data_IF_637912098051
#
_entry.id   IF_637912098051
#
_cell.length_a   1.000
_cell.length_b   1.000
_cell.length_c   1.000
_cell.angle_alpha   90.00
_cell.angle_beta   90.00
_cell.angle_gamma   90.00
#
_symmetry.space_group_name_H-M   'P 1'
#
loop_
_entity.id
_entity.type
_entity.pdbx_description
1 polymer ?
#
# COMPACT_ATOMS: atom_id res chain seq x y z
N UNK A 1 110.93 20.44 -58.81
CA UNK A 1 110.24 19.24 -58.33
C UNK A 1 110.69 19.05 -57.15
N UNK A 2 110.08 18.19 -56.60
CA UNK A 2 109.83 17.21 -55.54
C UNK A 2 109.19 18.01 -54.15
N UNK A 3 107.85 18.20 -54.76
CA UNK A 3 106.96 18.42 -53.64
C UNK A 3 105.92 16.70 -53.85
N UNK A 4 105.72 15.58 -53.02
CA UNK A 4 104.86 14.63 -52.80
C UNK A 4 105.76 13.44 -51.94
N UNK A 5 105.32 13.67 -51.05
CA UNK A 5 105.39 11.78 -50.21
C UNK A 5 104.90 12.47 -48.69
N UNK A 6 103.28 12.97 -48.95
CA UNK A 6 102.64 13.02 -47.64
C UNK A 6 100.84 13.02 -48.46
N UNK A 7 100.47 11.77 -48.64
CA UNK A 7 99.14 11.77 -49.22
C UNK A 7 98.36 10.05 -49.31
N UNK A 8 99.62 9.58 -48.86
CA UNK A 8 98.85 7.90 -48.38
C UNK A 8 98.77 6.98 -47.54
N UNK A 9 98.63 8.09 -46.28
CA UNK A 9 98.32 7.58 -45.28
C UNK A 9 96.72 7.87 -44.33
N UNK A 10 96.21 8.79 -45.86
CA UNK A 10 94.85 9.65 -45.27
C UNK A 10 93.68 8.72 -46.06
N UNK A 11 93.84 7.45 -46.97
CA UNK A 11 92.47 7.06 -47.90
C UNK A 11 92.11 5.68 -47.08
N UNK A 12 92.40 5.22 -45.88
CA UNK A 12 91.76 4.21 -44.84
C UNK A 12 91.10 4.38 -43.61
N UNK A 13 90.60 6.03 -44.04
CA UNK A 13 89.48 6.45 -43.33
C UNK A 13 88.10 6.08 -43.35
N UNK A 14 87.71 4.58 -42.91
CA UNK A 14 86.64 3.83 -43.02
C UNK A 14 85.59 5.11 -42.73
N UNK A 15 84.96 5.49 -43.84
CA UNK A 15 83.67 5.85 -43.41
C UNK A 15 82.51 5.08 -42.53
N UNK A 16 83.07 5.48 -41.34
CA UNK A 16 82.21 5.13 -40.13
C UNK A 16 80.81 5.82 -39.91
N UNK A 17 79.88 4.90 -40.96
CA UNK A 17 78.57 5.85 -40.40
C UNK A 17 78.31 5.97 -39.11
N UNK A 18 78.17 7.31 -37.93
CA UNK A 18 77.83 6.89 -36.68
C UNK A 18 76.25 7.19 -36.92
N UNK A 19 75.28 5.84 -36.52
CA UNK A 19 74.42 6.08 -36.28
C UNK A 19 73.58 7.12 -35.27
N UNK A 20 72.27 7.11 -35.02
CA UNK A 20 71.60 7.89 -33.55
C UNK A 20 72.33 7.40 -32.67
N UNK A 21 72.92 7.76 -31.57
CA UNK A 21 73.62 7.74 -30.26
C UNK A 21 72.50 8.15 -29.33
N UNK A 22 71.52 9.04 -29.26
CA UNK A 22 70.07 9.93 -28.40
C UNK A 22 68.75 9.94 -29.59
N UNK A 23 68.04 10.45 -28.97
CA UNK A 23 66.54 10.81 -29.06
C UNK A 23 66.29 11.53 -28.13
N UNK A 24 65.72 12.79 -28.24
CA UNK A 24 65.17 13.66 -27.72
C UNK A 24 63.46 14.04 -28.28
N UNK A 25 62.78 13.91 -27.00
CA UNK A 25 61.41 14.58 -27.51
C UNK A 25 61.54 16.37 -27.33
N UNK A 26 60.49 16.97 -28.33
CA UNK A 26 60.88 18.51 -28.29
C UNK A 26 60.53 18.11 -26.87
N UNK A 27 59.18 17.88 -25.98
CA UNK A 27 59.34 17.99 -24.43
C UNK A 27 59.11 17.01 -23.52
N UNK A 28 59.40 16.59 -22.40
CA UNK A 28 59.64 15.39 -21.68
C UNK A 28 58.19 15.23 -20.88
N UNK A 29 57.67 16.09 -21.09
CA UNK A 29 55.97 16.32 -20.23
C UNK A 29 55.03 16.67 -21.24
N UNK A 30 54.17 15.60 -21.73
CA UNK A 30 53.27 16.18 -22.61
C UNK A 30 51.53 15.65 -22.72
N UNK A 31 50.64 16.40 -23.23
CA UNK A 31 49.17 16.06 -22.66
C UNK A 31 48.79 14.51 -23.56
N UNK A 32 48.14 13.35 -22.79
CA UNK A 32 47.25 12.64 -23.76
C UNK A 32 46.71 13.02 -25.04
N UNK A 33 47.30 12.60 -26.02
CA UNK A 33 46.67 12.92 -27.40
C UNK A 33 47.80 14.23 -28.49
N UNK A 34 48.37 14.86 -27.59
CA UNK A 34 49.36 15.95 -28.27
C UNK A 34 50.47 14.98 -29.12
N UNK A 35 50.79 15.64 -30.39
CA UNK A 35 51.97 14.96 -31.16
C UNK A 35 53.23 15.80 -30.56
N UNK A 36 53.98 14.71 -30.52
CA UNK A 36 55.18 14.76 -29.85
C UNK A 36 56.37 14.36 -31.06
N UNK A 37 57.03 15.49 -31.33
CA UNK A 37 58.40 15.23 -32.62
C UNK A 37 59.47 14.96 -31.60
N UNK A 38 60.26 13.91 -32.08
CA UNK A 38 61.42 13.62 -31.68
C UNK A 38 62.83 13.56 -32.43
N UNK A 39 63.76 14.25 -31.82
CA UNK A 39 64.88 14.89 -32.55
C UNK A 39 65.90 13.84 -32.43
N UNK A 40 66.77 12.86 -33.55
CA UNK A 40 67.78 12.02 -33.47
C UNK A 40 69.07 12.98 -32.73
N UNK A 41 70.31 12.53 -32.48
CA UNK A 41 71.38 13.06 -31.71
C UNK A 41 72.55 12.20 -32.27
N UNK A 42 73.95 12.16 -32.87
CA UNK A 42 75.15 11.74 -32.91
C UNK A 42 75.21 11.40 -34.55
N UNK A 43 74.50 11.50 -35.25
CA UNK A 43 74.27 11.54 -36.53
C UNK A 43 75.14 12.13 -37.26
N UNK A 44 76.32 11.22 -37.90
CA UNK A 44 77.33 11.58 -39.04
C UNK A 44 77.08 11.66 -40.05
N UNK A 45 76.92 12.20 -41.10
CA UNK A 45 76.65 11.92 -42.30
C UNK A 45 77.42 11.30 -43.42
N UNK A 46 76.24 10.25 -43.67
CA UNK A 46 76.58 9.61 -45.22
C UNK A 46 75.81 8.50 -45.49
N UNK A 47 74.26 9.25 -46.18
CA UNK A 47 73.15 8.16 -46.78
C UNK A 47 72.37 6.64 -46.36
N UNK A 48 71.58 6.88 -46.01
CA UNK A 48 71.38 5.46 -45.66
C UNK A 48 69.40 5.51 -45.20
N UNK A 49 68.56 4.93 -45.74
CA UNK A 49 66.93 4.88 -45.11
C UNK A 49 67.00 4.53 -43.98
N UNK A 50 66.35 5.61 -43.15
CA UNK A 50 66.43 4.97 -41.57
C UNK A 50 64.71 4.17 -42.05
N UNK A 51 64.14 3.35 -41.67
CA UNK A 51 62.64 2.57 -42.02
C UNK A 51 62.80 2.38 -39.64
N UNK A 52 61.51 3.66 -39.79
CA UNK A 52 61.16 3.52 -38.04
C UNK A 52 60.63 1.78 -38.06
N UNK A 53 60.63 0.97 -37.59
CA UNK A 53 59.52 -0.30 -37.80
C UNK A 53 58.72 -0.38 -36.37
N UNK A 54 58.87 -0.12 -35.62
CA UNK A 54 58.24 0.17 -34.19
C UNK A 54 58.85 0.87 -33.31
N UNK A 55 57.77 0.93 -32.45
CA UNK A 55 57.77 1.78 -31.41
C UNK A 55 57.39 0.96 -29.79
N UNK A 56 57.94 0.51 -28.94
CA UNK A 56 57.05 -0.42 -28.05
C UNK A 56 57.45 0.45 -26.57
N UNK A 57 56.27 0.56 -26.05
CA UNK A 57 56.40 1.43 -24.31
C UNK A 57 56.48 0.29 -23.44
N UNK A 58 57.46 0.65 -22.31
CA UNK A 58 57.60 -0.51 -21.28
C UNK A 58 57.62 0.24 -20.00
N UNK A 59 56.69 -0.90 -19.40
CA UNK A 59 56.76 -2.45 -19.41
C UNK A 59 55.22 -2.52 -20.32
N UNK A 60 55.57 -3.80 -20.40
CA UNK A 60 53.94 -4.06 -21.59
C UNK A 60 52.66 -4.56 -20.57
N UNK A 61 51.96 -3.81 -21.20
CA UNK A 61 50.61 -3.35 -20.11
C UNK A 61 50.39 -2.39 -19.31
N UNK A 62 51.80 -0.85 -19.85
CA UNK A 62 51.18 0.02 -19.65
C UNK A 62 49.84 0.74 -20.09
N UNK A 63 49.48 2.29 -19.48
CA UNK A 63 47.81 2.23 -20.08
C UNK A 63 48.23 3.42 -21.07
N UNK A 64 49.80 3.68 -21.43
CA UNK A 64 50.08 4.53 -22.25
C UNK A 64 50.43 3.88 -23.73
N UNK A 65 49.13 4.27 -24.77
CA UNK A 65 49.72 3.68 -26.32
C UNK A 65 50.43 4.67 -26.71
N UNK A 66 51.02 4.03 -28.50
CA UNK A 66 52.18 5.20 -28.92
C UNK A 66 51.82 4.24 -30.03
N UNK A 67 51.70 5.55 -31.00
CA UNK A 67 50.58 5.33 -32.67
C UNK A 67 51.91 6.25 -33.49
N UNK A 68 52.02 5.49 -34.50
CA UNK A 68 53.10 6.42 -35.83
C UNK A 68 52.24 7.33 -36.22
N UNK A 69 52.87 8.65 -36.36
CA UNK A 69 51.87 9.82 -37.31
C UNK A 69 52.44 9.23 -39.00
N UNK A 70 51.51 8.32 -39.34
CA UNK A 70 51.28 8.38 -40.62
C UNK A 70 52.31 7.14 -41.46
N UNK A 71 51.94 6.10 -40.42
CA UNK A 71 52.64 4.75 -41.42
C UNK A 71 54.34 4.78 -41.45
N UNK A 72 54.78 3.60 -41.80
CA UNK A 72 56.44 3.87 -42.29
C UNK A 72 57.22 4.48 -43.30
N UNK A 73 57.84 5.48 -41.96
CA UNK A 73 58.03 7.17 -43.16
C UNK A 73 59.52 6.43 -43.40
N UNK A 74 59.63 6.81 -44.36
CA UNK A 74 61.10 6.92 -45.05
C UNK A 74 61.63 8.19 -45.32
N UNK A 75 62.83 8.41 -44.42
CA UNK A 75 63.96 9.89 -44.59
C UNK A 75 64.91 9.29 -45.32
N UNK A 76 64.88 10.08 -46.57
CA UNK A 76 65.24 9.94 -47.59
C UNK A 76 66.48 11.56 -47.69
N UNK A 77 67.46 11.71 -46.74
CA UNK A 77 68.37 12.95 -47.35
C UNK A 77 69.35 12.78 -46.46
N UNK A 78 70.53 13.16 -47.36
CA UNK A 78 72.02 13.97 -47.91
C UNK A 78 72.15 15.48 -46.55
N UNK A 79 71.77 15.37 -45.61
CA UNK A 79 71.08 16.88 -45.27
C UNK A 79 71.83 16.42 -43.68
N UNK A 80 72.61 17.51 -43.63
CA UNK A 80 73.75 18.58 -42.13
C UNK A 80 72.04 18.43 -41.06
N UNK A 81 71.29 18.55 -41.33
CA UNK A 81 70.14 18.46 -39.72
C UNK A 81 70.10 16.81 -39.60
N UNK A 82 69.80 16.70 -38.18
CA UNK A 82 69.20 15.93 -37.79
C UNK A 82 68.13 15.21 -37.92
N UNK A 83 67.88 13.91 -37.94
CA UNK A 83 66.25 13.24 -38.40
C UNK A 83 65.49 13.41 -37.32
N UNK A 84 64.12 13.78 -37.92
CA UNK A 84 63.13 14.24 -37.00
C UNK A 84 61.67 13.39 -37.10
N UNK A 85 61.30 12.64 -36.73
CA UNK A 85 59.47 12.24 -36.53
C UNK A 85 58.65 12.53 -35.59
N UNK A 86 57.63 11.70 -35.55
CA UNK A 86 56.14 12.17 -35.29
C UNK A 86 55.80 11.15 -34.29
N UNK A 87 55.33 11.11 -32.90
CA UNK A 87 54.44 10.23 -32.60
C UNK A 87 53.40 11.15 -31.86
N UNK A 88 51.98 10.23 -31.92
CA UNK A 88 51.12 10.53 -30.74
C UNK A 88 51.25 9.29 -29.65
N UNK A 89 50.72 9.90 -28.12
CA UNK A 89 50.91 9.36 -27.27
C UNK A 89 49.09 9.48 -26.48
N UNK A 90 48.66 8.43 -26.25
CA UNK A 90 47.29 8.61 -25.33
C UNK A 90 47.88 7.70 -24.07
N UNK A 91 47.35 8.29 -23.19
CA UNK A 91 47.41 7.68 -21.87
C UNK A 91 45.90 7.46 -21.37
N UNK A 92 45.68 6.15 -21.17
CA UNK A 92 44.31 5.66 -20.27
C UNK A 92 43.94 6.35 -18.94
N UNK A 93 44.96 6.08 -18.07
CA UNK A 93 45.18 6.58 -16.70
C UNK A 93 44.66 7.89 -16.42
N UNK A 94 43.80 8.15 -15.62
CA UNK A 94 43.49 9.72 -14.55
C UNK A 94 45.07 9.97 -14.53
N UNK A 95 46.20 9.19 -14.18
CA UNK A 95 47.44 9.94 -13.07
C UNK A 95 48.35 9.77 -14.59
N UNK A 96 49.40 10.85 -14.16
CA UNK A 96 50.73 10.89 -15.29
C UNK A 96 51.80 9.71 -15.10
N UNK A 97 51.93 9.51 -16.43
CA UNK A 97 52.64 8.01 -16.33
C UNK A 97 54.47 8.40 -17.52
N UNK A 98 55.18 7.94 -16.53
CA UNK A 98 56.18 7.69 -17.24
C UNK A 98 56.75 6.86 -18.07
N UNK A 99 56.83 6.70 -19.03
CA UNK A 99 57.33 5.37 -19.91
C UNK A 99 58.38 5.85 -20.91
N UNK A 100 59.26 4.43 -20.59
CA UNK A 100 59.98 4.50 -21.55
C UNK A 100 60.09 3.49 -23.08
N UNK A 101 60.39 4.14 -23.52
CA UNK A 101 60.23 4.08 -25.16
C UNK A 101 61.45 3.76 -25.87
N UNK A 102 61.25 2.60 -26.75
CA UNK A 102 62.43 2.17 -27.45
C UNK A 102 62.07 2.08 -28.91
N UNK A 103 62.75 3.29 -29.31
CA UNK A 103 62.28 3.12 -30.85
C UNK A 103 63.17 2.20 -31.89
N UNK A 104 63.41 1.88 -33.16
CA UNK A 104 63.72 0.66 -33.51
C UNK A 104 63.85 1.04 -35.28
N UNK A 105 65.19 1.39 -35.22
CA UNK A 105 65.45 2.02 -36.51
C UNK A 105 66.71 0.86 -37.19
N UNK A 106 65.91 0.72 -38.77
CA UNK A 106 66.70 -0.20 -39.71
C UNK A 106 67.23 0.61 -40.82
N UNK A 107 68.44 0.19 -40.79
CA UNK A 107 69.10 0.65 -42.02
C UNK A 107 69.52 0.13 -43.06
N UNK A 108 69.77 0.81 -44.35
CA UNK A 108 69.25 -0.76 -45.52
C UNK A 108 70.60 0.29 -46.44
N UNK A 109 71.58 -0.83 -46.16
CA UNK A 109 73.17 -0.58 -46.62
C UNK A 109 73.05 -0.69 -48.66
N UNK A 110 72.05 -0.74 -49.32
CA UNK A 110 72.18 -0.71 -50.55
C UNK A 110 70.61 -0.45 -51.50
N UNK A 111 70.87 0.34 -52.24
CA UNK A 111 69.50 0.63 -52.87
C UNK A 111 68.20 -0.70 -52.89
N UNK A 112 69.00 -1.77 -53.40
CA UNK A 112 68.17 -2.92 -53.47
C UNK A 112 67.86 -3.62 -52.08
N UNK A 113 68.47 -3.06 -50.62
CA UNK A 113 67.65 -3.58 -49.63
C UNK A 113 68.29 -5.34 -49.14
N UNK A 114 69.09 -5.25 -49.21
CA UNK A 114 69.62 -6.71 -49.00
C UNK A 114 70.44 -6.45 -47.53
N UNK A 115 70.80 -5.70 -46.89
CA UNK A 115 71.80 -5.23 -45.26
C UNK A 115 70.74 -4.26 -44.48
N UNK A 116 70.14 -5.13 -43.79
CA UNK A 116 69.29 -4.54 -43.16
C UNK A 116 70.18 -4.35 -41.65
N UNK A 117 70.29 -3.17 -41.36
CA UNK A 117 71.39 -3.00 -39.57
C UNK A 117 70.80 -2.69 -39.03
N UNK A 118 69.91 -3.32 -37.64
CA UNK A 118 69.04 -2.78 -36.93
C UNK A 118 69.57 -2.26 -35.63
N UNK A 119 69.26 -1.27 -35.70
CA UNK A 119 69.57 -0.17 -34.25
C UNK A 119 68.52 0.38 -32.92
N UNK A 120 68.93 0.43 -32.06
CA UNK A 120 67.74 1.10 -31.16
C UNK A 120 67.97 2.14 -30.51
N UNK A 121 67.41 2.67 -30.27
CA UNK A 121 67.49 3.88 -29.07
C UNK A 121 66.44 4.00 -28.25
N UNK A 122 66.78 4.61 -26.76
CA UNK A 122 65.48 4.63 -26.12
C UNK A 122 65.17 5.75 -25.30
N UNK A 123 64.16 6.29 -24.61
CA UNK A 123 64.21 7.77 -24.07
C UNK A 123 62.98 7.78 -23.33
N UNK A 124 62.99 8.78 -22.16
CA UNK A 124 61.47 8.19 -21.44
C UNK A 124 60.76 9.50 -21.81
N UNK A 125 59.16 9.39 -21.38
CA UNK A 125 58.36 10.74 -21.64
C UNK A 125 57.65 10.25 -20.57
N UNK A 126 57.14 11.74 -20.10
CA UNK A 126 55.42 11.07 -19.09
C UNK A 126 54.38 11.99 -19.73
N UNK A 127 53.58 11.38 -19.95
CA UNK A 127 52.23 11.60 -20.70
C UNK A 127 51.38 11.86 -19.40
N UNK A 128 51.15 13.45 -19.32
CA UNK A 128 49.31 13.59 -18.35
C UNK A 128 48.72 12.73 -18.43
N UNK A 129 47.60 12.21 -17.30
CA UNK A 129 46.51 11.57 -17.68
C UNK A 129 45.60 12.08 -18.16
N UNK A 130 44.59 10.93 -18.82
CA UNK A 130 42.97 11.69 -19.95
C UNK A 130 42.26 12.12 -18.61
N UNK A 131 42.62 13.85 -19.19
CA UNK A 131 41.59 15.07 -18.76
C UNK A 131 40.41 14.48 -18.64
N UNK A 132 39.46 13.93 -17.89
CA UNK A 132 37.88 13.27 -17.77
C UNK A 132 36.99 14.94 -17.20
N UNK A 133 36.47 14.93 -18.24
CA UNK A 133 35.93 16.13 -18.06
C UNK A 133 34.63 16.31 -16.35
N UNK A 134 34.90 17.23 -15.91
CA UNK A 134 33.81 16.82 -14.44
C UNK A 134 32.06 16.70 -14.63
N UNK A 135 31.99 15.60 -13.97
CA UNK A 135 30.79 15.06 -13.78
C UNK A 135 29.72 16.06 -13.33
N UNK A 136 28.61 16.52 -13.69
CA UNK A 136 27.69 17.52 -13.29
C UNK A 136 26.93 16.84 -12.91
N UNK A 137 26.11 16.40 -11.50
CA UNK A 137 25.17 15.97 -11.23
C UNK A 137 24.24 17.30 -10.55
N UNK A 138 22.98 17.02 -10.86
CA UNK A 138 21.74 17.87 -10.91
C UNK A 138 20.72 17.15 -9.71
N UNK A 139 20.09 18.40 -9.27
CA UNK A 139 18.61 17.82 -7.85
C UNK A 139 17.33 17.27 -8.84
N UNK A 140 16.75 16.24 -8.28
CA UNK A 140 15.93 15.73 -8.27
C UNK A 140 14.97 16.44 -7.65
N UNK A 141 13.31 16.60 -8.41
CA UNK A 141 12.22 17.80 -7.81
C UNK A 141 12.17 17.19 -6.01
N UNK A 142 12.42 18.24 -5.53
CA UNK A 142 11.56 17.85 -3.92
C UNK A 142 10.94 19.37 -3.60
N UNK A 143 9.93 18.56 -2.16
CA UNK A 143 8.95 19.56 -1.79
C UNK A 143 9.12 19.38 -0.23
N UNK A 144 8.19 20.25 0.01
CA UNK A 144 7.47 20.01 1.75
C UNK A 144 6.39 20.78 1.70
N UNK A 145 5.28 20.75 2.52
CA UNK A 145 3.85 21.21 2.93
C UNK A 145 4.44 21.98 4.14
N UNK A 146 3.53 23.11 4.19
CA UNK A 146 3.92 24.07 5.20
C UNK A 146 2.19 24.64 5.25
N UNK A 147 1.67 25.02 6.53
CA UNK A 147 0.82 25.71 6.72
C UNK A 147 1.06 27.33 7.09
N UNK A 148 0.33 28.17 6.71
CA UNK A 148 0.04 29.42 7.36
C UNK A 148 0.63 29.57 8.92
N UNK A 149 1.76 30.22 9.47
CA UNK A 149 1.93 30.72 10.65
C UNK A 149 1.64 31.95 11.01
N UNK A 150 1.20 32.79 10.67
CA UNK A 150 0.28 34.26 10.63
C UNK A 150 -0.83 33.92 10.95
N UNK A 151 -2.09 32.86 10.95
CA UNK A 151 -3.17 32.87 11.46
C UNK A 151 -3.72 32.86 12.85
N UNK A 152 -4.40 33.94 13.24
CA UNK A 152 -4.76 34.05 14.50
C UNK A 152 -5.45 33.42 14.95
N UNK A 153 -5.82 33.05 16.48
CA UNK A 153 -6.22 32.28 16.88
C UNK A 153 -7.79 32.40 16.72
N UNK A 154 -8.06 30.73 16.19
CA UNK A 154 -9.60 30.03 15.63
C UNK A 154 -9.41 30.12 14.30
N UNK A 155 -8.14 30.84 13.82
CA UNK A 155 -8.02 30.56 11.87
C UNK A 155 -7.15 29.33 11.33
N UNK A 156 -6.73 28.72 10.59
CA UNK A 156 -5.66 28.09 10.18
C UNK A 156 -6.03 28.10 8.39
N UNK A 157 -5.03 27.85 7.59
CA UNK A 157 -4.78 27.45 6.35
C UNK A 157 -4.66 26.67 5.65
N UNK A 158 -5.41 26.33 4.27
CA UNK A 158 -4.64 25.30 3.40
C UNK A 158 -3.55 24.94 3.43
N UNK A 159 -3.44 23.61 3.25
CA UNK A 159 -1.68 22.89 3.24
C UNK A 159 -1.08 24.05 1.77
N UNK A 160 0.05 24.36 1.99
CA UNK A 160 0.55 25.10 0.72
C UNK A 160 2.13 24.16 0.75
N UNK A 161 2.36 23.41 -0.66
CA UNK A 161 3.32 22.69 -0.90
C UNK A 161 4.53 23.73 -2.04
N UNK A 162 5.65 23.92 -0.91
CA UNK A 162 6.65 24.20 -1.95
C UNK A 162 7.71 23.25 -2.47
N UNK A 163 7.57 23.39 -4.15
CA UNK A 163 8.18 22.10 -4.88
C UNK A 163 9.81 23.15 -5.34
N UNK A 164 10.35 22.97 -5.01
CA UNK A 164 11.98 22.96 -6.28
C UNK A 164 11.86 21.99 -7.37
N UNK A 165 11.47 22.82 -8.66
CA UNK A 165 11.67 21.72 -9.71
C UNK A 165 13.09 20.92 -9.81
N UNK A 166 12.94 19.95 -10.41
CA UNK A 166 14.45 18.97 -11.04
C UNK A 166 14.94 20.02 -12.23
N UNK A 167 16.22 19.70 -11.65
CA UNK A 167 17.91 20.36 -12.44
C UNK A 167 17.90 21.83 -12.33
N UNK A 168 17.02 22.20 -11.23
CA UNK A 168 17.14 23.71 -10.46
C UNK A 168 18.63 24.03 -10.22
N UNK A 169 19.05 22.60 -9.50
CA UNK A 169 20.73 23.35 -8.90
C UNK A 169 21.46 21.91 -9.38
N UNK A 170 22.60 22.36 -9.13
CA UNK A 170 24.03 21.25 -9.78
C UNK A 170 24.86 21.31 -8.74
N UNK A 171 25.86 20.11 -8.52
CA UNK A 171 27.10 19.86 -8.22
C UNK A 171 27.87 19.00 -9.07
N UNK A 172 29.27 19.35 -8.56
CA UNK A 172 30.48 18.43 -9.08
C UNK A 172 30.48 17.75 -8.13
N UNK A 173 29.77 17.41 -6.84
CA UNK A 173 30.12 16.21 -6.00
C UNK A 173 29.05 14.86 -5.87
N UNK A 174 27.88 14.98 -6.03
CA UNK A 174 26.62 14.15 -6.38
C UNK A 174 25.53 15.19 -6.36
N UNK A 175 24.30 13.79 -6.98
CA UNK A 175 23.24 14.53 -6.74
C UNK A 175 22.49 14.96 -5.70
N UNK A 176 22.97 13.71 -4.39
CA UNK A 176 22.33 13.96 -2.96
C UNK A 176 22.84 15.71 -1.88
N UNK A 177 24.32 15.75 -2.75
CA UNK A 177 24.89 17.62 -2.66
C UNK A 177 23.59 18.49 -3.25
N UNK A 178 23.46 18.29 -4.52
CA UNK A 178 22.58 19.09 -5.60
C UNK A 178 21.13 19.05 -4.99
N UNK A 179 20.45 17.64 -4.00
CA UNK A 179 19.25 17.63 -3.67
C UNK A 179 19.35 18.18 -2.12
N UNK A 180 20.87 18.09 -1.64
CA UNK A 180 20.67 19.03 -0.19
C UNK A 180 20.72 20.74 -0.74
N UNK A 181 20.90 21.13 -1.89
CA UNK A 181 21.10 22.40 -2.30
C UNK A 181 19.25 23.07 -2.18
N UNK A 182 18.62 21.95 -3.08
CA UNK A 182 17.14 22.07 -2.88
C UNK A 182 16.76 22.31 -1.87
N UNK A 183 16.65 21.34 -1.11
CA UNK A 183 15.87 20.95 0.02
C UNK A 183 16.40 22.06 1.31
N UNK A 184 17.59 22.82 1.29
CA UNK A 184 18.42 24.34 2.13
C UNK A 184 16.78 25.21 1.39
N UNK A 185 17.38 25.60 -0.10
CA UNK A 185 15.67 26.56 -0.60
C UNK A 185 14.70 26.21 0.32
N UNK A 186 14.06 24.86 -0.15
CA UNK A 186 12.86 24.76 0.43
C UNK A 186 12.81 25.32 2.19
N UNK A 187 13.81 24.76 3.02
CA UNK A 187 14.09 25.01 4.38
C UNK A 187 13.82 26.79 4.66
N UNK A 188 14.60 27.39 3.74
CA UNK A 188 14.80 28.82 3.73
C UNK A 188 13.80 30.28 3.42
N UNK A 189 12.86 28.92 2.42
CA UNK A 189 11.56 30.12 1.39
C UNK A 189 10.21 29.60 1.96
N UNK A 190 10.11 28.11 1.82
CA UNK A 190 8.79 27.16 2.12
C UNK A 190 7.81 28.20 3.29
N UNK A 191 8.52 28.27 4.27
CA UNK A 191 7.44 28.90 5.40
C UNK A 191 6.92 30.12 4.64
N UNK A 192 7.44 30.82 4.22
CA UNK A 192 7.40 32.50 4.26
C UNK A 192 6.38 32.27 2.73
N UNK A 193 6.76 31.47 1.99
CA UNK A 193 5.93 31.09 0.52
C UNK A 193 4.50 30.76 1.14
N UNK A 194 4.48 29.77 1.86
CA UNK A 194 3.01 29.46 2.50
C UNK A 194 2.31 30.74 3.53
N UNK A 195 2.90 31.48 4.15
CA UNK A 195 3.18 32.72 4.68
C UNK A 195 2.08 33.52 4.01
N UNK A 196 2.95 33.90 2.36
CA UNK A 196 2.13 34.58 1.36
C UNK A 196 1.14 34.34 0.86
N UNK A 197 1.18 33.16 0.19
CA UNK A 197 0.26 32.52 -1.03
C UNK A 197 -0.99 31.20 -0.20
N UNK A 198 -1.29 31.77 1.08
CA UNK A 198 -2.61 31.19 1.62
C UNK A 198 -3.36 32.25 2.36
N UNK A 199 -4.52 32.02 2.29
CA UNK A 199 -5.45 32.57 2.92
C UNK A 199 -5.70 32.08 4.62
N UNK A 200 -5.69 32.73 5.33
CA UNK A 200 -6.35 32.47 6.59
C UNK A 200 -7.87 32.11 6.59
N UNK A 201 -8.45 30.86 6.70
CA UNK A 201 -10.01 30.83 6.99
C UNK A 201 -10.48 30.52 8.68
N UNK A 202 -11.74 30.10 8.80
CA UNK A 202 -12.03 30.53 10.18
C UNK A 202 -12.19 28.77 10.48
N UNK A 203 -11.56 28.07 11.68
CA UNK A 203 -11.92 26.61 11.44
C UNK A 203 -13.16 26.60 12.07
N UNK A 204 -13.98 25.41 11.82
CA UNK A 204 -15.00 25.61 11.59
C UNK A 204 -15.50 23.74 12.55
N UNK A 205 -15.96 23.67 13.65
CA UNK A 205 -16.18 22.60 14.18
C UNK A 205 -17.31 21.38 14.10
N UNK A 206 -17.21 20.56 14.61
CA UNK A 206 -18.60 19.50 14.35
C UNK A 206 -19.41 20.13 15.90
N UNK A 207 -20.64 19.91 15.55
CA UNK A 207 -21.50 19.80 16.89
C UNK A 207 -21.29 18.14 17.28
N UNK A 208 -22.21 17.98 18.80
CA UNK A 208 -22.27 16.57 19.04
C UNK A 208 -22.81 15.61 17.80
N UNK A 209 -22.23 14.65 17.33
CA UNK A 209 -23.16 13.83 16.44
C UNK A 209 -22.92 12.45 17.70
N UNK A 210 -24.00 11.84 17.59
CA UNK A 210 -24.36 10.59 17.87
C UNK A 210 -25.42 9.46 16.74
N UNK A 211 -25.22 8.13 17.57
CA UNK A 211 -25.76 7.05 16.67
C UNK A 211 -26.42 6.17 17.92
N UNK A 212 -27.05 5.13 17.85
CA UNK A 212 -27.51 4.22 18.23
C UNK A 212 -27.70 2.78 18.02
N UNK A 213 -26.27 2.20 18.56
CA UNK A 213 -26.20 0.66 18.00
C UNK A 213 -26.77 -0.40 19.17
N UNK A 214 -27.45 -1.30 18.44
CA UNK A 214 -27.90 -2.58 19.15
C UNK A 214 -26.60 -3.49 19.21
N UNK A 215 -26.59 -4.15 20.14
CA UNK A 215 -25.01 -5.37 20.42
C UNK A 215 -25.68 -6.19 19.61
N UNK A 216 -24.41 -6.46 18.56
CA UNK A 216 -25.35 -7.58 17.66
C UNK A 216 -24.46 -9.15 17.41
N UNK A 217 -23.41 -9.28 18.01
CA UNK A 217 -22.63 -10.61 18.71
C UNK A 217 -22.96 -11.39 19.71
N UNK A 218 -24.07 -11.06 20.34
CA UNK A 218 -25.25 -11.88 21.15
C UNK A 218 -24.91 -13.45 20.51
N UNK A 219 -25.23 -14.69 21.33
CA UNK A 219 -25.43 -16.18 21.32
C UNK A 219 -26.94 -16.05 21.13
N UNK A 220 -27.03 -17.21 20.38
CA UNK A 220 -28.31 -18.05 20.36
C UNK A 220 -29.34 -17.49 21.42
N UNK A 221 -30.40 -17.21 21.36
CA UNK A 221 -31.37 -17.29 22.35
C UNK A 221 -31.00 -15.95 23.36
N UNK A 222 -30.37 -14.74 23.08
CA UNK A 222 -30.37 -13.46 23.44
C UNK A 222 -29.75 -12.00 22.24
N UNK A 223 -30.71 -10.98 22.97
CA UNK A 223 -30.47 -10.09 22.28
C UNK A 223 -29.76 -8.82 22.54
N UNK A 224 -29.23 -7.91 21.99
CA UNK A 224 -28.55 -7.13 22.51
C UNK A 224 -29.18 -5.84 23.39
N UNK A 225 -28.66 -4.82 24.27
CA UNK A 225 -28.99 -3.88 24.52
C UNK A 225 -28.06 -2.74 23.56
N UNK A 226 -28.99 -1.89 23.40
CA UNK A 226 -28.79 -0.41 22.44
C UNK A 226 -28.08 0.66 23.23
N UNK A 227 -26.83 0.74 22.71
CA UNK A 227 -25.89 1.42 23.48
C UNK A 227 -25.57 2.69 22.39
N UNK A 228 -25.73 3.99 22.77
CA UNK A 228 -25.56 5.79 22.11
C UNK A 228 -23.59 5.85 22.19
N UNK A 229 -23.31 5.68 20.99
CA UNK A 229 -22.28 6.19 20.66
C UNK A 229 -22.57 7.83 19.80
N UNK A 230 -21.29 8.81 20.69
CA UNK A 230 -21.42 10.12 21.16
C UNK A 230 -19.88 10.18 20.43
N UNK A 231 -19.41 11.23 19.28
CA UNK A 231 -18.65 11.95 18.93
C UNK A 231 -18.97 13.30 19.48
N UNK A 232 -18.35 14.07 20.52
CA UNK A 232 -18.22 15.31 21.57
C UNK A 232 -18.31 16.22 20.25
N UNK A 233 -18.95 17.26 20.48
CA UNK A 233 -18.21 18.55 19.77
C UNK A 233 -17.34 18.82 19.71
N UNK A 234 -16.39 20.04 18.64
CA UNK A 234 -15.48 20.44 18.65
C UNK A 234 -14.18 18.89 18.60
N UNK A 235 -14.43 17.93 18.54
CA UNK A 235 -14.00 16.79 17.95
C UNK A 235 -13.31 16.78 16.47
N UNK A 236 -13.84 16.82 15.11
CA UNK A 236 -13.65 17.27 14.26
C UNK A 236 -14.08 18.85 13.48
N UNK A 237 -12.74 19.00 12.55
CA UNK A 237 -12.52 20.46 12.50
C UNK A 237 -12.64 20.36 10.71
N UNK A 238 -13.24 21.52 10.58
CA UNK A 238 -12.83 21.46 8.34
C UNK A 238 -12.85 22.81 8.29
N UNK A 239 -12.19 23.79 7.27
CA UNK A 239 -11.85 24.83 6.70
C UNK A 239 -13.21 25.36 5.75
N UNK A 240 -14.03 24.46 5.42
CA UNK A 240 -14.71 24.45 4.34
C UNK A 240 -16.30 24.91 5.09
N UNK A 241 -16.59 23.77 5.91
CA UNK A 241 -17.60 23.96 6.31
C UNK A 241 -18.04 23.60 7.71
N UNK A 242 -19.06 23.22 8.69
CA UNK A 242 -19.82 23.19 9.78
C UNK A 242 -20.48 21.96 9.29
N UNK A 243 -20.86 21.69 7.89
CA UNK A 243 -21.51 20.38 7.84
C UNK A 243 -20.32 19.04 7.22
N UNK A 244 -18.83 19.92 6.33
CA UNK A 244 -18.39 18.96 6.27
C UNK A 244 -17.44 18.45 7.71
N UNK A 245 -17.45 19.31 8.95
CA UNK A 245 -16.60 18.90 10.17
C UNK A 245 -18.25 18.06 10.45
N UNK A 246 -19.53 18.26 10.73
CA UNK A 246 -20.49 16.86 11.12
C UNK A 246 -20.04 15.92 9.95
N UNK A 247 -20.17 15.77 8.73
CA UNK A 247 -19.64 14.91 8.22
C UNK A 247 -18.91 13.79 8.33
N UNK A 248 -17.83 14.48 8.90
CA UNK A 248 -16.23 13.56 9.69
C UNK A 248 -16.53 13.12 11.05
N UNK A 249 -17.45 13.28 12.06
CA UNK A 249 -18.04 13.16 13.07
C UNK A 249 -19.07 12.39 12.94
N UNK A 250 -19.77 12.22 11.73
CA UNK A 250 -20.73 11.14 11.27
C UNK A 250 -20.13 9.53 10.87
N UNK A 251 -19.08 10.25 10.45
CA UNK A 251 -18.26 8.95 9.71
C UNK A 251 -17.32 7.83 10.71
N UNK A 252 -16.99 8.74 11.73
CA UNK A 252 -16.72 7.91 12.73
C UNK A 252 -17.95 7.50 13.89
N UNK A 253 -18.83 8.14 14.15
CA UNK A 253 -19.79 7.17 14.40
C UNK A 253 -20.16 6.64 13.85
N UNK A 254 -20.31 6.08 12.69
CA UNK A 254 -20.62 4.79 11.42
C UNK A 254 -19.79 3.90 11.53
N UNK A 255 -18.35 4.29 11.87
CA UNK A 255 -17.34 3.44 11.77
C UNK A 255 -17.05 2.82 13.28
N UNK A 256 -17.07 3.45 14.43
CA UNK A 256 -16.66 2.92 15.32
C UNK A 256 -17.97 2.13 16.64
N UNK A 257 -19.27 3.01 16.16
CA UNK A 257 -20.65 2.61 16.94
C UNK A 257 -21.17 1.70 17.24
N UNK A 258 -20.65 0.38 16.04
CA UNK A 258 -20.95 -1.11 16.42
C UNK A 258 -19.95 -1.77 17.12
N UNK A 259 -19.10 -1.41 16.92
CA UNK A 259 -17.84 -2.21 17.93
C UNK A 259 -17.61 -1.33 19.51
N UNK A 260 -18.35 -0.48 19.32
CA UNK A 260 -18.66 0.27 20.55
C UNK A 260 -19.49 -0.80 21.84
N UNK A 261 -20.97 -0.46 20.56
CA UNK A 261 -22.17 -1.59 21.08
C UNK A 261 -22.02 -2.86 21.66
N UNK A 262 -20.77 -3.65 20.54
CA UNK A 262 -20.02 -5.01 21.08
C UNK A 262 -19.06 -4.82 21.95
N UNK A 263 -18.66 -3.90 22.79
CA UNK A 263 -17.87 -4.07 23.79
C UNK A 263 -18.40 -3.63 24.76
N UNK A 264 -19.47 -2.65 24.69
CA UNK A 264 -20.35 -2.51 26.11
C UNK A 264 -21.47 -2.46 26.53
N UNK A 265 -22.41 -3.26 25.38
CA UNK A 265 -23.69 -3.71 25.41
C UNK A 265 -23.74 -4.94 26.15
N UNK A 266 -24.76 -5.38 26.58
CA UNK A 266 -25.26 -6.56 27.45
C UNK A 266 -25.91 -7.27 26.48
N UNK A 267 -26.06 -8.79 26.72
CA UNK A 267 -26.90 -9.73 26.18
C UNK A 267 -28.32 -10.20 27.38
N UNK A 268 -29.00 -9.94 26.77
CA UNK A 268 -30.68 -10.47 27.45
C UNK A 268 -30.81 -11.69 27.21
N UNK A 269 -31.32 -12.73 27.82
CA UNK A 269 -31.98 -13.92 27.02
C UNK A 269 -33.77 -13.75 26.92
N UNK A 270 -33.59 -14.52 25.32
CA UNK A 270 -35.11 -14.24 24.81
C UNK A 270 -35.43 -15.56 24.54
N UNK A 271 -36.77 -15.69 24.81
CA UNK A 271 -37.41 -17.53 24.87
C UNK A 271 -38.64 -17.25 23.87
N UNK A 272 -38.33 -18.12 23.14
CA UNK A 272 -39.66 -17.95 22.33
C UNK A 272 -40.50 -19.49 22.61
N UNK A 273 -41.86 -19.33 22.47
CA UNK A 273 -42.60 -20.49 22.92
C UNK A 273 -43.83 -20.92 22.26
N UNK A 274 -43.65 -21.82 21.13
CA UNK A 274 -44.94 -22.69 20.66
C UNK A 274 -46.02 -23.75 21.51
N UNK A 275 -46.93 -23.15 21.36
CA UNK A 275 -48.38 -24.17 21.88
C UNK A 275 -48.74 -24.94 20.73
N UNK A 276 -48.87 -25.94 21.21
CA UNK A 276 -49.44 -27.45 20.55
C UNK A 276 -50.35 -28.12 21.50
N UNK A 277 -51.55 -28.46 20.49
CA UNK A 277 -52.52 -29.24 21.20
C UNK A 277 -52.68 -30.50 20.38
N UNK A 278 -53.13 -31.57 21.21
CA UNK A 278 -53.08 -32.76 21.13
C UNK A 278 -54.54 -33.83 21.36
N UNK A 279 -54.40 -35.04 21.11
CA UNK A 279 -55.84 -35.82 22.21
C UNK A 279 -57.08 -35.03 22.16
N UNK A 280 -57.59 -34.85 21.01
CA UNK A 280 -58.69 -34.12 21.57
C UNK A 280 -59.70 -35.23 21.99
N UNK A 281 -60.39 -34.44 22.67
CA UNK A 281 -61.32 -35.30 23.49
C UNK A 281 -63.01 -34.48 23.32
N UNK A 282 -63.88 -35.42 22.56
CA UNK A 282 -65.19 -35.12 22.48
C UNK A 282 -66.08 -35.45 23.82
N UNK A 283 -66.76 -35.10 25.10
CA UNK A 283 -67.69 -35.80 25.62
C UNK A 283 -68.99 -34.81 25.26
N UNK A 284 -69.78 -35.76 25.19
CA UNK A 284 -71.43 -35.41 24.81
C UNK A 284 -72.70 -36.03 26.18
N UNK A 285 -72.48 -34.77 26.60
CA UNK A 285 -73.41 -34.78 28.68
C UNK A 285 -75.03 -34.77 28.17
N UNK A 286 -75.38 -35.00 27.04
CA UNK A 286 -77.04 -34.91 26.46
C UNK A 286 -77.41 -33.13 26.32
N UNK A 287 -76.56 -33.03 27.31
CA UNK A 287 -77.26 -31.31 27.25
C UNK A 287 -75.80 -30.46 26.34
N UNK A 288 -74.66 -30.40 26.75
CA UNK A 288 -73.50 -29.72 25.88
C UNK A 288 -72.64 -30.88 25.65
N UNK A 289 -71.47 -30.18 24.34
CA UNK A 289 -70.37 -30.81 24.04
C UNK A 289 -69.19 -30.35 24.98
N UNK A 290 -68.61 -31.08 25.19
CA UNK A 290 -67.58 -30.79 26.25
C UNK A 290 -66.02 -31.03 25.45
N UNK A 291 -65.69 -30.21 24.98
CA UNK A 291 -64.11 -30.55 24.10
C UNK A 291 -62.95 -30.36 25.00
N UNK A 292 -62.33 -31.08 25.26
CA UNK A 292 -60.95 -31.25 26.01
C UNK A 292 -59.48 -31.65 24.86
N UNK A 293 -58.53 -31.36 25.44
CA UNK A 293 -57.32 -31.12 24.70
C UNK A 293 -56.12 -31.18 25.58
N UNK A 294 -55.47 -32.39 25.26
CA UNK A 294 -53.44 -31.79 25.72
C UNK A 294 -52.85 -30.49 25.17
N UNK A 295 -52.82 -29.50 26.25
CA UNK A 295 -51.53 -28.26 25.75
C UNK A 295 -50.65 -29.23 25.87
N UNK A 296 -49.45 -28.58 24.65
CA UNK A 296 -48.49 -29.07 25.15
C UNK A 296 -47.59 -27.40 24.84
N UNK A 297 -46.45 -27.20 26.11
CA UNK A 297 -45.97 -25.64 25.68
C UNK A 297 -44.22 -26.03 25.50
N UNK A 298 -43.69 -25.70 23.91
CA UNK A 298 -42.67 -25.60 23.97
C UNK A 298 -41.71 -24.47 23.57
N UNK A 299 -40.61 -24.31 24.06
CA UNK A 299 -39.37 -23.56 24.16
C UNK A 299 -38.38 -23.53 23.45
N UNK A 300 -37.96 -22.27 22.57
CA UNK A 300 -36.92 -22.64 21.86
C UNK A 300 -36.42 -21.19 22.03
N UNK A 301 -35.14 -20.87 21.64
CA UNK A 301 -33.82 -20.16 21.83
C UNK A 301 -34.38 -19.22 20.34
N UNK A 302 -35.32 -19.18 19.22
CA UNK A 302 -35.15 -18.55 18.14
C UNK A 302 -36.28 -18.49 18.11
N UNK A 303 -37.13 -17.19 17.11
CA UNK A 303 -38.04 -17.44 16.65
C UNK A 303 -38.80 -18.03 15.61
N UNK A 304 -38.51 -18.93 14.76
CA UNK A 304 -38.29 -20.04 13.91
C UNK A 304 -38.50 -21.05 14.54
N UNK A 305 -38.36 -21.57 15.76
CA UNK A 305 -38.89 -22.34 16.86
C UNK A 305 -37.97 -23.84 16.34
N UNK A 306 -36.61 -23.57 15.94
CA UNK A 306 -36.23 -24.90 14.97
C UNK A 306 -34.82 -25.60 16.13
N UNK A 307 -34.77 -24.43 17.50
CA UNK A 307 -34.14 -24.82 18.28
C UNK A 307 -34.56 -24.93 19.88
N UNK A 308 -35.25 -26.45 20.26
CA UNK A 308 -35.27 -26.13 21.51
C UNK A 308 -34.71 -25.67 22.77
N UNK A 309 -35.11 -25.13 23.51
CA UNK A 309 -34.73 -24.71 25.04
C UNK A 309 -34.78 -25.24 26.25
N UNK A 310 -34.43 -25.72 26.94
CA UNK A 310 -34.51 -26.60 28.21
C UNK A 310 -34.11 -25.82 28.94
N UNK A 311 -35.32 -25.77 30.20
CA UNK A 311 -35.67 -24.93 30.97
C UNK A 311 -34.96 -25.38 32.51
N UNK A 312 -34.17 -24.53 32.48
CA UNK A 312 -33.44 -25.35 34.01
C UNK A 312 -33.64 -24.54 34.93
N UNK A 313 -34.64 -23.77 35.34
CA UNK A 313 -34.63 -23.44 36.71
C UNK A 313 -36.57 -23.05 36.57
N UNK A 314 -37.41 -22.81 37.42
CA UNK A 314 -38.67 -22.64 37.62
C UNK A 314 -38.97 -21.60 36.75
N UNK A 315 -40.49 -21.46 35.44
CA UNK A 315 -41.00 -20.46 34.83
C UNK A 315 -42.03 -20.37 34.98
N UNK A 316 -42.89 -19.37 35.11
CA UNK A 316 -44.19 -18.64 34.88
C UNK A 316 -44.39 -18.85 33.83
N UNK A 317 -45.53 -18.99 33.03
CA UNK A 317 -46.17 -18.96 31.62
C UNK A 317 -47.49 -18.53 32.10
N UNK A 318 -47.95 -17.53 31.17
CA UNK A 318 -49.37 -17.00 31.15
C UNK A 318 -50.17 -17.42 29.76
N UNK A 319 -51.00 -18.47 29.83
CA UNK A 319 -51.44 -18.87 28.61
C UNK A 319 -52.96 -18.13 29.06
N UNK A 320 -53.22 -17.11 28.17
CA UNK A 320 -54.45 -16.38 27.51
C UNK A 320 -55.15 -17.06 26.78
N UNK A 321 -56.34 -17.07 26.93
CA UNK A 321 -57.61 -18.27 26.08
C UNK A 321 -58.55 -16.62 25.79
N UNK A 322 -58.84 -15.96 24.73
CA UNK A 322 -59.24 -15.06 23.90
C UNK A 322 -60.35 -15.81 22.77
N UNK A 323 -62.05 -15.81 23.16
CA UNK A 323 -62.94 -15.91 22.68
C UNK A 323 -62.87 -15.40 21.20
N UNK A 324 -62.85 -15.74 20.05
CA UNK A 324 -62.86 -14.86 18.27
C UNK A 324 -63.60 -14.69 18.01
N UNK A 325 -64.42 -16.26 18.34
CA UNK A 325 -65.93 -16.14 17.27
C UNK A 325 -67.11 -17.17 17.84
N UNK A 326 -68.06 -16.59 17.83
CA UNK A 326 -69.66 -17.90 18.07
C UNK A 326 -70.69 -17.89 17.02
N UNK A 327 -70.50 -18.63 16.63
CA UNK A 327 -71.66 -19.12 15.69
C UNK A 327 -73.14 -19.60 16.11
N UNK A 328 -74.12 -19.55 16.29
CA UNK A 328 -75.55 -20.22 16.97
C UNK A 328 -76.28 -20.90 15.74
N UNK A 329 -76.65 -21.93 15.81
CA UNK A 329 -77.47 -22.69 14.53
C UNK A 329 -78.42 -23.27 15.67
N UNK A 330 -80.06 -22.43 15.43
CA UNK A 330 -81.33 -23.09 14.95
C UNK A 330 -81.59 -24.55 14.17
N UNK A 331 -81.36 -25.71 15.03
CA UNK A 331 -81.73 -27.00 14.50
C UNK A 331 -83.41 -26.93 14.07
N UNK A 332 -83.89 -28.22 12.96
CA UNK A 332 -85.39 -28.19 12.50
C UNK A 332 -86.15 -28.75 13.88
N UNK A 333 -85.35 -29.46 15.13
CA UNK A 333 -86.20 -29.74 16.41
C UNK A 333 -86.28 -28.75 17.37
N UNK A 334 -85.57 -27.40 16.82
CA UNK A 334 -85.65 -26.75 18.18
C UNK A 334 -84.97 -26.34 19.16
N UNK A 335 -83.50 -27.44 18.76
CA UNK A 335 -82.63 -27.06 19.58
C UNK A 335 -81.31 -26.04 19.28
N UNK A 336 -80.99 -25.59 19.75
CA UNK A 336 -79.82 -24.31 19.44
C UNK A 336 -77.98 -24.84 19.48
N UNK A 337 -77.66 -24.73 18.62
CA UNK A 337 -75.81 -25.57 18.85
C UNK A 337 -75.04 -23.88 18.47
N UNK A 338 -74.42 -23.64 19.55
CA UNK A 338 -73.44 -23.03 19.69
C UNK A 338 -71.97 -23.19 19.48
N UNK A 339 -71.10 -22.69 18.28
CA UNK A 339 -70.00 -22.78 18.20
C UNK A 339 -68.76 -21.52 18.44
N UNK A 340 -68.30 -21.82 19.53
CA UNK A 340 -67.19 -20.87 19.86
C UNK A 340 -65.65 -21.27 19.47
N UNK A 341 -65.10 -20.43 19.05
CA UNK A 341 -63.39 -20.68 18.51
C UNK A 341 -62.42 -19.64 19.68
N UNK A 342 -61.58 -20.49 20.04
CA UNK A 342 -60.80 -19.58 21.38
C UNK A 342 -59.56 -19.36 20.10
N UNK A 343 -58.54 -18.52 20.60
CA UNK A 343 -57.46 -18.14 20.10
C UNK A 343 -56.24 -18.03 21.42
N UNK A 344 -55.20 -18.76 21.33
CA UNK A 344 -54.08 -19.00 22.44
C UNK A 344 -53.10 -18.05 22.26
N UNK A 345 -52.37 -16.95 23.06
CA UNK A 345 -51.33 -16.79 23.37
C UNK A 345 -50.83 -16.64 24.55
N UNK A 346 -49.31 -17.61 24.85
CA UNK A 346 -48.47 -17.63 25.94
C UNK A 346 -47.19 -16.72 25.72
N UNK A 347 -47.22 -16.61 26.88
CA UNK A 347 -45.88 -15.41 27.41
C UNK A 347 -45.09 -15.59 28.81
N UNK A 348 -43.98 -15.29 29.05
CA UNK A 348 -43.70 -15.05 30.05
C UNK A 348 -44.43 -14.29 31.33
N UNK A 349 -44.29 -13.91 32.49
CA UNK A 349 -44.64 -12.83 33.68
C UNK A 349 -43.91 -11.53 32.62
N UNK A 350 -43.03 -11.62 31.80
CA UNK A 350 -42.53 -10.43 31.51
C UNK A 350 -42.51 -9.73 30.09
N UNK A 351 -43.21 -10.71 29.29
CA UNK A 351 -42.83 -10.28 27.82
C UNK A 351 -44.24 -10.89 27.02
N UNK A 352 -45.23 -10.30 26.50
CA UNK A 352 -46.21 -10.41 25.66
C UNK A 352 -45.60 -9.82 24.07
N UNK A 353 -45.23 -11.47 23.50
CA UNK A 353 -45.22 -11.45 22.43
C UNK A 353 -45.81 -11.71 21.16
N UNK A 354 -46.42 -10.92 20.74
CA UNK A 354 -47.84 -11.14 19.45
C UNK A 354 -47.45 -12.24 18.22
N UNK A 355 -48.26 -13.27 17.90
CA UNK A 355 -48.35 -13.86 16.89
C UNK A 355 -49.82 -14.13 16.37
N UNK A 356 -50.20 -13.81 15.15
CA UNK A 356 -51.20 -14.59 14.27
C UNK A 356 -51.49 -16.17 14.81
N UNK A 357 -52.45 -16.43 14.78
CA UNK A 357 -52.85 -17.65 14.54
C UNK A 357 -53.96 -17.67 13.35
N UNK A 358 -53.55 -18.89 12.84
CA UNK A 358 -54.33 -19.43 12.56
C UNK A 358 -55.29 -20.71 12.78
N UNK A 359 -56.65 -19.95 13.38
CA UNK A 359 -57.51 -20.49 13.94
C UNK A 359 -58.06 -22.09 13.39
N UNK A 360 -58.40 -23.06 13.38
CA UNK A 360 -59.15 -24.26 12.75
C UNK A 360 -60.06 -24.63 14.49
N UNK A 361 -61.39 -24.18 14.91
CA UNK A 361 -62.34 -24.55 15.23
C UNK A 361 -62.76 -25.60 15.18
N UNK A 362 -63.05 -26.49 16.22
CA UNK A 362 -64.81 -26.42 16.96
C UNK A 362 -64.50 -26.54 18.31
N UNK A 363 -64.63 -25.27 19.30
CA UNK A 363 -65.63 -26.21 20.50
C UNK A 363 -66.88 -25.80 20.07
N UNK A 364 -68.11 -26.63 20.54
CA UNK A 364 -69.33 -26.58 20.48
C UNK A 364 -70.16 -26.69 21.62
N UNK A 365 -70.80 -25.95 22.02
CA UNK A 365 -71.71 -26.01 23.75
C UNK A 365 -73.05 -26.09 23.16
N UNK A 366 -73.78 -26.82 23.03
CA UNK A 366 -75.23 -26.94 22.93
C UNK A 366 -76.03 -26.44 23.84
N UNK A 367 -76.44 -25.25 24.01
CA UNK A 367 -77.26 -24.98 25.58
C UNK A 367 -79.27 -25.32 24.94
N UNK A 368 -79.71 -26.44 25.90
CA UNK A 368 -81.01 -26.69 25.68
C UNK A 368 -81.54 -25.80 25.98
N UNK A 369 -81.85 -24.71 25.83
CA UNK A 369 -82.93 -23.78 26.39
C UNK A 369 -84.43 -24.16 25.35
N UNK A 370 -85.37 -24.48 26.37
CA UNK A 370 -86.85 -24.37 26.57
C UNK A 370 -87.24 -23.05 26.33
N UNK A 371 -87.34 -21.91 25.58
CA UNK A 371 -87.81 -20.78 25.21
C UNK A 371 -87.24 -19.56 25.38
N UNK A 372 -87.69 -18.95 24.60
CA UNK A 372 -87.26 -17.45 24.88
C UNK A 372 -86.59 -16.43 23.99
N UNK A 373 -86.61 -15.71 22.89
CA UNK A 373 -85.25 -14.64 22.25
C UNK A 373 -84.69 -13.92 22.75
N UNK A 374 -83.25 -13.99 22.87
CA UNK A 374 -82.68 -13.15 22.51
C UNK A 374 -81.20 -13.85 21.39
N UNK A 375 -81.01 -13.00 20.46
CA UNK A 375 -79.50 -13.05 20.07
C UNK A 375 -78.45 -12.76 20.97
N UNK A 376 -77.69 -13.73 21.60
CA UNK A 376 -76.14 -12.89 22.41
C UNK A 376 -75.52 -12.50 22.00
N UNK A 377 -75.65 -11.12 21.46
CA UNK A 377 -74.46 -10.57 21.52
C UNK A 377 -73.36 -10.91 22.85
N UNK A 378 -72.98 -12.08 22.27
CA UNK A 378 -71.83 -12.31 23.15
C UNK A 378 -70.66 -11.94 23.83
N UNK A 379 -70.67 -11.09 24.82
CA UNK A 379 -69.28 -10.59 25.35
C UNK A 379 -67.73 -11.25 25.49
N UNK A 380 -66.70 -10.60 24.56
CA UNK A 380 -65.46 -11.54 24.65
C UNK A 380 -64.71 -11.37 25.48
N UNK A 381 -65.32 -12.62 26.45
CA UNK A 381 -64.22 -13.05 27.47
C UNK A 381 -63.15 -13.62 27.22
N UNK A 382 -62.02 -13.07 27.85
CA UNK A 382 -60.86 -13.58 28.00
C UNK A 382 -60.35 -13.90 29.24
N UNK A 383 -60.20 -15.38 28.92
CA UNK A 383 -60.03 -16.49 30.25
C UNK A 383 -58.19 -16.21 30.17
N UNK A 384 -57.53 -16.23 31.51
CA UNK A 384 -56.07 -16.31 31.52
C UNK A 384 -55.75 -17.20 32.68
N UNK A 385 -54.68 -18.22 32.28
CA UNK A 385 -54.55 -19.44 33.11
C UNK A 385 -52.85 -18.73 33.64
N UNK A 386 -52.54 -19.23 34.53
CA UNK A 386 -51.49 -19.22 34.96
C UNK A 386 -50.58 -20.23 35.15
N UNK A 387 -49.64 -21.13 34.58
CA UNK A 387 -49.25 -22.31 34.99
C UNK A 387 -47.66 -22.15 35.42
N UNK A 388 -47.04 -23.16 36.19
CA UNK A 388 -45.27 -22.82 36.60
C UNK A 388 -45.01 -24.02 36.09
N UNK A 389 -44.05 -24.00 34.72
CA UNK A 389 -43.30 -24.90 34.59
C UNK A 389 -41.80 -25.38 35.41
N UNK A 390 -41.89 -26.56 35.81
CA UNK A 390 -41.03 -26.44 36.74
C UNK A 390 -39.62 -27.18 36.01
N UNK A 391 -38.68 -26.67 36.95
CA UNK A 391 -37.35 -27.05 35.93
C UNK A 391 -36.88 -28.53 35.31
N UNK A 392 -36.17 -28.46 34.10
CA UNK A 392 -36.19 -30.14 33.69
C UNK A 392 -37.78 -30.82 33.66
N UNK A 393 -38.35 -30.34 33.68
CA UNK A 393 -39.74 -31.11 33.77
C UNK A 393 -40.54 -30.94 32.09
N UNK A 394 -40.41 -31.56 31.04
CA UNK A 394 -41.41 -31.20 30.11
C UNK A 394 -42.93 -31.93 30.51
N UNK A 395 -43.78 -31.23 31.05
CA UNK A 395 -44.78 -31.51 32.01
C UNK A 395 -45.77 -31.25 30.88
N UNK A 396 -46.09 -32.63 30.43
CA UNK A 396 -47.44 -32.53 29.79
C UNK A 396 -48.48 -32.17 31.15
N UNK A 397 -49.65 -31.52 30.66
CA UNK A 397 -50.72 -31.06 31.73
C UNK A 397 -51.62 -31.07 31.34
N UNK A 398 -53.16 -31.99 31.82
CA UNK A 398 -54.07 -32.41 31.04
C UNK A 398 -54.69 -30.87 31.26
N UNK A 399 -55.44 -30.60 30.62
CA UNK A 399 -56.42 -29.57 30.34
C UNK A 399 -56.98 -29.65 31.94
N UNK A 400 -56.70 -28.56 32.54
CA UNK A 400 -57.83 -28.50 34.46
C UNK A 400 -59.28 -28.89 33.74
N UNK A 401 -59.22 -30.11 34.36
CA UNK A 401 -60.96 -31.14 34.32
C UNK A 401 -62.21 -30.93 35.02
N UNK A 402 -61.90 -29.31 35.43
CA UNK A 402 -63.02 -28.06 35.53
C UNK A 402 -63.01 -26.82 34.82
N UNK A 403 -63.80 -26.47 33.99
CA UNK A 403 -63.97 -25.09 33.21
C UNK A 403 -64.47 -24.82 34.71
N UNK A 404 -64.49 -23.19 35.35
CA UNK A 404 -65.32 -22.54 36.53
C UNK A 404 -66.52 -22.67 36.02
N UNK A 405 -67.41 -23.44 36.61
CA UNK A 405 -68.85 -23.12 36.69
C UNK A 405 -68.96 -21.55 36.17
N UNK A 406 -70.09 -21.59 35.02
CA UNK A 406 -70.94 -20.49 34.56
C UNK A 406 -72.50 -20.70 35.37
#
# INVERSE_FOLDING_TARGET
MKKIFLLCSIIMMYCFSVNAQGISPTSATINSGDDVTFKATGESSIGYFIILTSAVVTPPGSPVTVTADGGVTYYDKFSLSPTTFKYKFVNSSTSAQTVFITFTFTKNNDVNGSQDDQYRVSTTITVNGKVTAPTIFYNDAQSRTFNNTTCGAGYASDPYTYTVAKNKYSSTISVADANAKAIAEINANGQNAANANTTCKLILYNEAQFGDFTRNNCGLGSTGTTVRYIVPAKRYSSLISVADANAKAVADVNANGQANANAGGTCSPVTYVRLEYSNLQTTNTGFEIEKSATLTIKFYQDAACTQPLAITSDMGVIVQQTAVRTESTINPNGTTTSNTTYNATAGTNNYSLGFNFINISPVSSSHGDHGGGTTPTGSHGILSYTYTVLANNNLYFPVASTPPNF
#
